data_IF_130866349228
#
_entry.id   IF_130866349228
#
_cell.length_a   1.000
_cell.length_b   1.000
_cell.length_c   1.000
_cell.angle_alpha   90.00
_cell.angle_beta   90.00
_cell.angle_gamma   90.00
#
_symmetry.space_group_name_H-M   'P 1'
#
loop_
_entity.id
_entity.type
_entity.pdbx_description
1 polymer ?
#
# COMPACT_ATOMS: atom_id res chain seq x y z
N UNK A 1 -14.58 -23.16 1.20
CA UNK A 1 -13.90 -22.39 0.80
C UNK A 1 -13.65 -21.39 -0.01
N UNK A 2 -13.51 -20.14 -0.87
CA UNK A 2 -14.21 -19.64 -1.18
C UNK A 2 -12.60 -19.06 -1.83
N UNK A 3 -12.94 -19.63 -3.36
CA UNK A 3 -11.28 -19.57 -4.17
C UNK A 3 -11.03 -17.55 -4.90
N UNK A 4 -10.17 -16.94 -4.34
CA UNK A 4 -9.97 -15.64 -5.10
C UNK A 4 -9.78 -15.66 -6.68
N UNK A 5 -11.10 -14.90 -6.82
CA UNK A 5 -11.12 -14.84 -8.44
C UNK A 5 -9.81 -14.73 -9.56
N UNK A 6 -9.17 -13.46 -8.77
CA UNK A 6 -7.32 -13.56 -9.27
C UNK A 6 -6.53 -14.22 -9.38
N UNK A 7 -6.52 -14.84 -8.48
CA UNK A 7 -5.77 -16.60 -8.61
C UNK A 7 -5.99 -17.03 -9.90
N UNK A 8 -7.11 -17.24 -10.54
CA UNK A 8 -7.89 -18.05 -11.77
C UNK A 8 -6.89 -17.27 -12.96
N UNK A 9 -6.62 -16.29 -13.06
CA UNK A 9 -5.84 -15.16 -13.60
C UNK A 9 -4.29 -15.71 -14.16
N UNK A 10 -3.87 -15.81 -12.80
CA UNK A 10 -2.47 -15.89 -12.49
C UNK A 10 -2.03 -16.57 -11.04
N UNK A 11 -1.87 -18.50 -11.29
CA UNK A 11 -1.74 -19.64 -9.78
C UNK A 11 -0.32 -18.63 -8.97
N UNK A 12 0.60 -18.26 -10.00
CA UNK A 12 1.44 -17.52 -9.49
C UNK A 12 1.06 -16.01 -8.66
N UNK A 13 0.31 -15.26 -8.86
CA UNK A 13 -0.45 -14.41 -8.22
C UNK A 13 -0.27 -13.82 -6.54
N UNK A 14 0.51 -12.70 -6.51
CA UNK A 14 0.93 -12.47 -5.30
C UNK A 14 -0.91 -11.30 -4.69
N UNK A 15 -1.66 -12.19 -3.82
CA UNK A 15 -2.60 -10.86 -2.90
C UNK A 15 -2.46 -10.59 -1.88
N UNK A 16 -2.52 -9.25 -1.67
CA UNK A 16 -2.01 -8.78 -0.35
C UNK A 16 -3.30 -7.56 -0.39
N UNK A 17 -3.88 -7.39 0.84
CA UNK A 17 -4.84 -6.66 1.33
C UNK A 17 -3.97 -5.58 2.32
N UNK A 18 -4.51 -4.22 1.80
CA UNK A 18 -3.68 -3.01 2.30
C UNK A 18 -5.04 -2.59 3.33
N UNK A 19 -5.10 -2.39 4.64
CA UNK A 19 -6.46 -1.85 5.59
C UNK A 19 -6.21 -0.63 5.35
N UNK A 20 -7.82 0.14 5.41
CA UNK A 20 -7.61 1.94 5.34
C UNK A 20 -6.61 2.09 6.51
N UNK A 21 -5.85 2.87 6.45
CA UNK A 21 -5.29 3.72 7.49
C UNK A 21 -5.96 4.22 8.36
N UNK A 22 -5.26 5.05 9.50
CA UNK A 22 -6.34 5.84 10.59
C UNK A 22 -6.57 7.02 10.21
N UNK A 23 -7.81 7.62 10.73
CA UNK A 23 -8.34 9.03 10.66
C UNK A 23 -8.56 10.25 11.55
N UNK A 24 -7.51 11.10 11.14
CA UNK A 24 -7.39 12.48 11.91
C UNK A 24 -8.92 12.86 11.86
N UNK A 25 -9.43 13.04 13.19
CA UNK A 25 -11.31 13.51 12.85
C UNK A 25 -11.42 14.78 13.39
N UNK A 26 -9.87 15.22 13.88
CA UNK A 26 -9.66 16.51 14.06
C UNK A 26 -9.62 17.48 12.95
N UNK A 27 -7.73 16.87 12.41
CA UNK A 27 -7.60 17.43 11.59
C UNK A 27 -8.49 17.63 10.06
N UNK A 28 -9.21 16.45 9.58
CA UNK A 28 -10.56 16.65 8.76
C UNK A 28 -11.21 17.74 9.09
N UNK A 29 -11.82 17.81 10.22
CA UNK A 29 -13.04 18.76 10.44
C UNK A 29 -12.18 20.32 9.71
N UNK A 30 -10.76 20.64 10.67
CA UNK A 30 -10.02 21.97 10.16
C UNK A 30 -9.79 21.83 8.80
N UNK A 31 -9.91 20.95 8.17
CA UNK A 31 -9.18 21.17 6.99
C UNK A 31 -10.44 21.47 6.09
N UNK A 32 -11.67 20.63 6.59
CA UNK A 32 -13.01 20.80 5.91
C UNK A 32 -13.77 22.69 6.67
N UNK A 33 -13.30 22.96 7.08
CA UNK A 33 -13.54 24.00 7.64
C UNK A 33 -12.81 25.14 6.70
N UNK A 34 -11.10 25.16 6.44
CA UNK A 34 -10.31 25.59 5.47
C UNK A 34 -11.02 26.15 3.91
N UNK A 35 -11.77 24.91 3.79
CA UNK A 35 -12.04 24.93 2.24
C UNK A 35 -13.32 25.54 1.92
N UNK A 36 -14.66 25.07 3.11
CA UNK A 36 -15.78 24.87 2.84
C UNK A 36 -16.29 26.51 3.79
N UNK A 37 -16.19 27.16 5.18
CA UNK A 37 -15.40 28.04 5.92
C UNK A 37 -17.02 27.34 6.57
N UNK A 38 -18.37 28.41 6.93
CA UNK A 38 -19.43 27.99 7.89
C UNK A 38 -20.29 26.98 6.69
N UNK A 39 -20.02 26.44 5.83
CA UNK A 39 -20.85 25.38 4.96
C UNK A 39 -20.26 24.26 5.40
N UNK A 40 -19.14 24.13 5.94
CA UNK A 40 -18.29 22.63 6.41
C UNK A 40 -18.80 22.02 7.32
N UNK A 41 -19.54 20.77 7.15
CA UNK A 41 -20.03 19.50 7.49
C UNK A 41 -19.86 19.32 8.91
N UNK A 42 -20.42 19.75 9.73
CA UNK A 42 -20.32 20.06 11.29
C UNK A 42 -19.96 18.49 12.31
N UNK A 43 -20.65 17.19 11.83
CA UNK A 43 -20.23 15.79 11.73
C UNK A 43 -19.29 15.57 10.47
N UNK A 44 -18.47 14.50 11.48
CA UNK A 44 -17.57 14.37 10.79
C UNK A 44 -18.03 13.09 10.00
N UNK A 45 -17.40 13.15 8.58
CA UNK A 45 -17.96 11.92 7.32
C UNK A 45 -17.24 10.73 7.33
N UNK A 46 -16.20 10.76 8.62
CA UNK A 46 -15.37 9.43 8.45
C UNK A 46 -15.12 9.42 10.26
N UNK A 47 -15.04 8.39 10.63
CA UNK A 47 -14.55 8.42 11.94
C UNK A 47 -13.28 7.40 11.64
N UNK A 48 -12.43 7.70 12.74
CA UNK A 48 -11.15 6.50 12.97
C UNK A 48 -11.91 5.25 13.78
N UNK A 49 -12.54 5.27 14.46
CA UNK A 49 -13.24 4.02 15.50
C UNK A 49 -13.94 2.82 13.70
N UNK A 50 -14.30 3.38 12.96
CA UNK A 50 -15.49 2.65 12.08
C UNK A 50 -14.15 2.40 11.00
N UNK A 51 -12.93 3.46 10.37
CA UNK A 51 -11.78 2.64 10.23
C UNK A 51 -10.96 1.51 10.75
N UNK A 52 -11.27 1.17 11.85
CA UNK A 52 -10.87 0.32 12.70
C UNK A 52 -11.29 -0.78 12.47
N UNK A 53 -12.76 -0.33 12.11
CA UNK A 53 -13.59 -2.03 12.22
C UNK A 53 -13.46 -2.36 10.80
N UNK A 54 -13.25 -1.61 9.91
CA UNK A 54 -12.63 -2.23 8.55
C UNK A 54 -11.60 -2.51 8.47
N UNK A 55 -10.66 -2.32 9.17
CA UNK A 55 -9.22 -2.70 9.18
C UNK A 55 -9.21 -3.97 10.23
N UNK A 56 -10.31 -4.70 11.02
CA UNK A 56 -10.10 -5.22 11.51
C UNK A 56 -10.61 -6.84 10.57
N UNK A 57 -11.94 -6.15 9.75
CA UNK A 57 -12.44 -7.30 8.96
C UNK A 57 -11.76 -7.47 7.90
N UNK A 58 -10.70 -6.55 7.14
CA UNK A 58 -9.75 -6.90 6.21
C UNK A 58 -8.73 -7.78 6.50
N UNK A 59 -8.16 -7.22 7.72
CA UNK A 59 -7.29 -8.96 8.78
C UNK A 59 -7.91 -9.77 8.98
N UNK A 60 -8.96 -10.21 9.13
CA UNK A 60 -9.53 -11.23 9.49
C UNK A 60 -9.85 -11.99 8.29
N UNK A 61 -10.41 -11.20 7.15
CA UNK A 61 -10.62 -12.00 6.13
C UNK A 61 -9.45 -12.68 5.33
N UNK A 62 -8.42 -11.43 5.19
CA UNK A 62 -7.29 -12.43 4.87
C UNK A 62 -6.32 -13.42 5.61
N UNK A 63 -6.74 -13.28 6.71
CA UNK A 63 -6.08 -15.04 7.19
C UNK A 63 -7.18 -15.80 6.96
N UNK A 64 -8.65 -15.57 7.09
CA UNK A 64 -9.88 -16.90 6.66
C UNK A 64 -9.24 -17.26 4.89
N UNK A 65 -8.75 -16.11 3.86
CA UNK A 65 -8.22 -16.65 2.73
C UNK A 65 -6.94 -17.01 2.66
N UNK A 66 -6.17 -17.42 3.71
CA UNK A 66 -4.63 -17.53 3.79
C UNK A 66 -3.55 -16.44 2.83
N UNK A 67 -4.28 -15.59 2.73
CA UNK A 67 -3.26 -14.45 2.23
C UNK A 67 -2.63 -13.11 2.96
N UNK A 68 -1.87 -12.28 2.42
CA UNK A 68 -1.02 -11.19 3.77
C UNK A 68 -2.15 -10.10 3.52
N UNK A 69 -1.71 -9.74 4.86
CA UNK A 69 -2.30 -8.24 4.77
C UNK A 69 -1.35 -7.26 5.64
N UNK A 70 -1.38 -6.23 5.53
CA UNK A 70 -1.14 -4.99 6.02
C UNK A 70 -1.65 -3.85 6.72
N UNK A 71 -1.29 -4.31 7.95
CA UNK A 71 -2.17 -3.76 9.13
C UNK A 71 -1.98 -1.83 9.21
N UNK A 72 -2.32 -1.04 8.47
CA UNK A 72 -1.76 0.14 8.10
C UNK A 72 -2.56 0.93 9.85
N UNK A 73 -4.10 0.59 9.94
CA UNK A 73 -4.50 1.30 11.10
C UNK A 73 -3.98 1.26 12.34
N UNK A 74 -3.00 0.54 12.44
CA UNK A 74 -2.56 -0.02 13.79
C UNK A 74 -1.28 0.25 13.63
N UNK A 75 -0.67 -0.17 12.80
CA UNK A 75 1.22 0.20 12.44
C UNK A 75 1.60 2.03 12.83
N UNK A 76 0.10 2.86 11.92
CA UNK A 76 0.58 4.39 12.32
C UNK A 76 0.11 4.77 13.49
N UNK A 77 -1.29 4.25 13.97
CA UNK A 77 -1.30 4.64 15.30
C UNK A 77 -0.02 4.12 16.55
N UNK A 78 0.63 3.10 16.25
CA UNK A 78 1.90 2.77 17.00
C UNK A 78 3.00 4.04 17.31
N UNK A 79 2.34 4.93 16.23
CA UNK A 79 3.55 6.30 16.62
C UNK A 79 3.21 7.87 16.98
N UNK A 80 3.31 8.06 18.12
CA UNK A 80 3.08 9.09 18.41
C UNK A 80 2.92 10.30 17.96
N UNK A 81 1.88 10.95 17.74
CA UNK A 81 1.59 12.40 16.86
C UNK A 81 1.48 12.04 15.59
N UNK A 82 0.92 10.52 15.33
CA UNK A 82 0.76 10.13 14.07
C UNK A 82 -0.18 10.23 13.40
N UNK A 83 -1.41 11.81 13.99
CA UNK A 83 -1.99 12.43 13.11
C UNK A 83 -1.76 13.38 12.15
N UNK A 84 -0.49 13.96 12.88
CA UNK A 84 -0.05 15.19 11.69
C UNK A 84 1.18 14.91 11.24
N UNK A 85 2.16 13.68 11.74
CA UNK A 85 3.26 13.13 11.16
C UNK A 85 2.90 12.17 9.65
N UNK A 86 1.58 11.58 9.80
CA UNK A 86 1.44 10.83 8.50
C UNK A 86 0.54 11.08 7.50
N UNK A 87 -0.70 12.16 8.30
CA UNK A 87 -2.21 12.81 7.61
C UNK A 87 -1.49 14.34 7.46
N UNK A 88 -1.82 14.68 5.89
CA UNK A 88 -1.69 16.09 5.41
C UNK A 88 -3.12 16.56 5.71
N UNK A 89 -4.28 16.01 5.42
CA UNK A 89 -5.30 16.80 5.73
C UNK A 89 -6.49 16.30 6.91
N UNK A 90 -5.42 15.22 7.39
CA UNK A 90 -6.74 14.32 8.48
C UNK A 90 -7.12 12.90 7.75
N UNK A 91 -6.88 12.73 6.32
CA UNK A 91 -7.26 11.80 5.85
C UNK A 91 -6.33 11.11 4.64
N UNK A 92 -5.60 11.99 3.99
CA UNK A 92 -4.52 11.85 3.12
C UNK A 92 -3.31 11.43 3.51
N UNK A 93 -2.45 10.68 3.04
CA UNK A 93 -0.86 10.51 3.87
C UNK A 93 0.11 11.42 3.30
N UNK A 94 0.57 12.26 4.06
CA UNK A 94 2.24 12.74 3.88
C UNK A 94 2.92 12.16 3.13
N UNK A 95 4.19 12.72 2.97
CA UNK A 95 5.28 11.51 2.46
C UNK A 95 5.59 10.60 3.82
N UNK A 96 6.05 11.17 4.76
CA UNK A 96 6.21 10.48 6.14
C UNK A 96 5.08 9.25 6.21
N UNK A 97 3.83 9.42 5.99
CA UNK A 97 2.47 8.17 5.72
C UNK A 97 2.83 7.57 4.36
N UNK A 98 3.28 7.77 3.70
CA UNK A 98 3.41 6.72 2.45
C UNK A 98 4.80 6.34 2.80
N UNK A 99 5.94 6.77 3.07
CA UNK A 99 7.06 5.86 3.42
C UNK A 99 6.60 4.62 4.36
N UNK A 100 5.71 4.84 5.44
CA UNK A 100 5.16 3.37 6.30
C UNK A 100 4.38 2.37 5.34
N UNK A 101 4.06 2.91 4.44
CA UNK A 101 3.34 2.33 3.29
C UNK A 101 4.27 1.79 2.23
N UNK A 102 5.01 2.31 1.90
CA UNK A 102 6.05 2.07 1.11
C UNK A 102 7.19 0.34 1.24
N UNK A 103 7.73 0.50 3.12
CA UNK A 103 8.38 0.29 3.78
C UNK A 103 7.59 -1.41 4.26
N UNK A 104 5.99 -1.12 4.66
CA UNK A 104 5.47 -2.59 4.59
C UNK A 104 4.74 -3.05 3.21
N UNK A 105 4.60 -2.43 2.16
CA UNK A 105 4.45 -2.97 0.79
C UNK A 105 5.83 -4.01 0.43
N UNK A 106 7.24 -3.26 0.51
CA UNK A 106 8.45 -3.74 -0.09
C UNK A 106 8.84 -5.40 1.23
N UNK A 107 8.40 -4.64 2.87
CA UNK A 107 8.55 -6.38 3.47
C UNK A 107 7.68 -7.09 2.93
N UNK A 108 6.01 -7.01 2.88
CA UNK A 108 5.45 -8.00 2.25
C UNK A 108 6.02 -8.69 1.38
N UNK A 109 6.02 -8.07 0.03
CA UNK A 109 6.54 -8.67 -0.88
C UNK A 109 8.08 -9.32 -0.89
N UNK A 110 8.65 -9.12 -0.43
CA UNK A 110 10.19 -9.43 0.07
C UNK A 110 9.82 -10.45 0.74
N UNK A 111 9.10 -10.61 2.19
CA UNK A 111 8.53 -12.18 2.46
C UNK A 111 8.04 -13.21 1.92
N UNK A 112 7.47 -12.44 0.79
CA UNK A 112 6.93 -13.72 -0.21
C UNK A 112 7.59 -14.56 -0.94
N UNK A 113 8.54 -13.54 -1.76
CA UNK A 113 9.42 -14.06 -3.02
C UNK A 113 9.63 -12.74 -3.80
N UNK A 114 8.63 -11.82 -3.67
CA UNK A 114 8.47 -10.28 -4.83
C UNK A 114 9.39 -9.36 -4.69
N UNK A 115 10.99 -9.59 -4.76
CA UNK A 115 11.89 -8.23 -4.64
C UNK A 115 12.31 -7.93 -5.14
N UNK A 116 12.44 -6.10 -5.45
CA UNK A 116 13.15 -5.76 -6.94
C UNK A 116 14.38 -5.81 -6.98
N UNK A 117 15.12 -6.38 -5.76
CA UNK A 117 16.51 -6.83 -5.88
C UNK A 117 16.80 -7.87 -6.85
N UNK A 118 15.75 -8.90 -6.82
CA UNK A 118 15.99 -10.48 -6.93
C UNK A 118 15.42 -10.56 -8.49
N UNK A 119 14.25 -9.31 -8.81
CA UNK A 119 13.51 -9.31 -10.34
C UNK A 119 14.58 -9.38 -11.14
N UNK A 120 14.62 -10.12 -12.28
CA UNK A 120 15.43 -9.66 -13.68
C UNK A 120 14.88 -8.47 -14.78
N UNK A 121 16.11 -7.81 -14.78
CA UNK A 121 15.36 -7.02 -15.77
C UNK A 121 14.81 -6.93 -17.14
N UNK A 122 14.09 -6.95 -17.33
CA UNK A 122 12.83 -7.29 -19.00
C UNK A 122 14.02 -7.33 -20.21
N UNK A 123 15.64 -6.46 -20.23
CA UNK A 123 16.20 -6.20 -21.28
C UNK A 123 17.23 -6.00 -20.58
N UNK A 124 18.50 -6.31 -21.38
CA UNK A 124 19.41 -5.87 -20.95
C UNK A 124 20.29 -4.60 -20.81
N UNK A 125 21.62 -4.48 -19.62
CA UNK A 125 21.82 -3.23 -19.25
C UNK A 125 22.43 -2.58 -20.22
N UNK A 126 22.01 -1.22 -20.70
CA UNK A 126 22.42 -0.76 -21.49
C UNK A 126 24.29 -0.47 -21.68
N UNK A 127 25.50 -0.93 -20.72
CA UNK A 127 26.38 -0.97 -20.65
C UNK A 127 26.74 -2.48 -21.27
N UNK A 128 25.64 -3.90 -21.63
CA UNK A 128 25.83 -4.76 -22.40
C UNK A 128 25.42 -4.87 -23.88
N UNK A 129 24.89 -3.94 -24.46
CA UNK A 129 24.39 -3.63 -25.92
C UNK A 129 25.72 -3.10 -26.63
N UNK A 130 26.87 -4.00 -27.56
CA UNK A 130 27.01 -3.10 -28.44
C UNK A 130 26.63 -2.78 -29.45
N UNK A 131 26.98 -1.80 -29.29
CA UNK A 131 26.11 -0.50 -30.94
C UNK A 131 26.41 -0.83 -32.17
N UNK A 132 27.60 -1.84 -32.33
CA UNK A 132 27.72 -2.47 -34.15
C UNK A 132 27.14 -4.05 -34.07
N UNK A 133 26.68 -4.73 -33.27
CA UNK A 133 26.26 -6.20 -32.41
C UNK A 133 24.92 -6.06 -31.58
N UNK A 134 24.14 -4.96 -31.43
CA UNK A 134 22.79 -5.25 -30.95
C UNK A 134 22.15 -6.34 -30.33
N UNK A 135 21.82 -6.84 -31.35
CA UNK A 135 21.32 -8.19 -31.38
C UNK A 135 21.72 -8.98 -30.61
N UNK A 136 23.40 -8.85 -30.18
CA UNK A 136 24.38 -10.17 -29.33
C UNK A 136 23.37 -10.14 -28.37
N UNK A 137 22.94 -8.88 -26.87
CA UNK A 137 22.58 -8.68 -26.30
C UNK A 137 21.50 -9.17 -26.31
N UNK A 138 19.98 -8.98 -27.17
CA UNK A 138 19.11 -9.67 -26.79
C UNK A 138 18.99 -10.84 -27.24
N UNK A 139 19.72 -11.70 -27.74
CA UNK A 139 19.84 -13.13 -27.61
C UNK A 139 19.25 -14.09 -26.45
N UNK A 140 18.27 -14.30 -26.19
CA UNK A 140 17.61 -14.71 -25.05
C UNK A 140 18.55 -15.88 -23.87
N UNK A 141 18.39 -14.90 -23.14
CA UNK A 141 18.55 -16.42 -21.79
C UNK A 141 17.32 -16.40 -21.33
N UNK A 142 17.15 -17.81 -21.63
CA UNK A 142 15.37 -18.04 -21.66
C UNK A 142 15.77 -18.37 -19.99
N UNK A 143 14.57 -17.37 -18.71
CA UNK A 143 14.54 -18.00 -17.72
C UNK A 143 13.58 -19.33 -17.68
#
# INVERSE_FOLDING_TARGET
>A
MGEICLQECSPAMLVVLITPPPVDEEGRKDYAKSLYGEKAMQSPERTNEMAGVYARQCVELAKDLGIRSIDLWSKMQGTDGWQKKFLSDGLHLTSEGNAVVHEEVVRVFSEAWLSAADMPYDFPHHSEIDGKNPDKAFLQKCL
#
